data_IF_875289737917
#
_entry.id   IF_875289737917
#
_cell.length_a   1.000
_cell.length_b   1.000
_cell.length_c   1.000
_cell.angle_alpha   90.00
_cell.angle_beta   90.00
_cell.angle_gamma   90.00
#
_symmetry.space_group_name_H-M   'P 1'
#
loop_
_entity.id
_entity.type
_entity.pdbx_description
1 polymer ?
#
# COMPACT_ATOMS: atom_id res chain seq x y z
N UNK A 1 -6.50 -4.93 -2.13
CA UNK A 1 -7.09 -3.69 -2.24
C UNK A 1 -8.59 -4.24 -1.85
N UNK A 2 -9.68 -3.80 -1.85
CA UNK A 2 -10.58 -3.48 -1.31
C UNK A 2 -11.46 -3.15 -2.90
N UNK A 3 -12.65 -4.30 -2.68
CA UNK A 3 -13.72 -3.44 -3.66
C UNK A 3 -14.84 -2.82 -3.33
N UNK A 4 -16.12 -2.56 -3.72
CA UNK A 4 -16.78 -1.68 -3.46
C UNK A 4 -18.16 -2.25 -2.31
N UNK A 5 -17.81 -3.37 -1.64
CA UNK A 5 -18.38 -3.82 -0.01
C UNK A 5 -17.18 -3.72 0.66
N UNK A 6 -15.91 -2.92 0.26
CA UNK A 6 -15.19 -2.96 1.18
C UNK A 6 -13.87 -4.21 1.74
N UNK A 7 -14.25 -5.31 0.92
CA UNK A 7 -14.40 -6.64 1.22
C UNK A 7 -12.64 -6.52 0.43
N UNK A 8 -11.65 -7.23 0.84
CA UNK A 8 -10.20 -7.54 0.81
C UNK A 8 -10.51 -8.71 -0.95
N UNK A 9 -10.20 -8.04 -2.01
CA UNK A 9 -9.99 -8.86 -2.90
C UNK A 9 -8.90 -9.59 -2.85
N UNK A 10 -8.90 -11.30 -3.23
CA UNK A 10 -8.12 -12.19 -3.18
C UNK A 10 -6.68 -12.13 -4.03
N UNK A 11 -5.82 -11.81 -3.57
CA UNK A 11 -4.51 -11.99 -4.54
C UNK A 11 -4.21 -10.60 -5.40
N UNK A 12 -4.98 -9.45 -5.17
CA UNK A 12 -4.65 -8.41 -5.14
C UNK A 12 -4.56 -7.32 -4.53
N UNK A 13 -3.17 -6.57 -4.62
CA UNK A 13 -1.94 -5.68 -3.60
C UNK A 13 -1.83 -4.59 -4.26
N UNK A 14 -2.02 -3.45 -3.62
CA UNK A 14 -1.35 -1.74 -3.95
C UNK A 14 -0.33 -1.41 -2.91
N UNK A 15 0.17 -0.52 -3.51
CA UNK A 15 1.45 0.20 -2.02
C UNK A 15 1.79 1.08 -3.19
N UNK A 16 2.55 2.29 -2.16
CA UNK A 16 2.73 3.33 -2.88
C UNK A 16 1.73 4.26 -2.92
N UNK A 17 1.66 5.54 -4.30
CA UNK A 17 0.80 6.67 -4.81
C UNK A 17 -0.47 5.74 -5.25
N UNK A 18 -0.45 4.61 -5.90
CA UNK A 18 -1.51 3.80 -6.16
C UNK A 18 -3.03 3.23 -5.18
N UNK A 19 -1.96 3.26 -4.04
CA UNK A 19 -2.71 3.17 -2.87
C UNK A 19 -3.34 4.07 -2.21
N UNK A 20 -4.57 4.82 -2.24
CA UNK A 20 -4.90 5.69 -1.70
C UNK A 20 -4.90 5.92 -0.34
N UNK A 21 -5.15 7.49 0.03
CA UNK A 21 -5.70 7.64 1.53
C UNK A 21 -4.03 7.58 2.63
N UNK A 22 -3.12 6.97 2.60
CA UNK A 22 -2.36 7.14 3.17
C UNK A 22 -1.29 8.19 3.30
N UNK A 23 -1.16 8.99 2.49
CA UNK A 23 -0.33 10.79 2.12
C UNK A 23 -1.32 11.92 2.87
N UNK A 24 -2.48 11.63 3.18
CA UNK A 24 -3.77 12.33 3.84
C UNK A 24 -3.33 13.44 3.15
N UNK A 25 -3.58 14.71 3.45
CA UNK A 25 -3.51 16.14 2.88
C UNK A 25 -2.35 16.81 3.46
N UNK A 26 -1.03 16.26 3.73
CA UNK A 26 0.02 16.68 4.44
C UNK A 26 1.19 15.78 3.67
N UNK A 27 1.83 16.56 2.82
CA UNK A 27 3.20 15.42 2.30
C UNK A 27 4.71 16.33 3.35
N UNK A 28 4.78 15.66 4.22
CA UNK A 28 6.09 15.66 4.89
C UNK A 28 7.15 15.88 4.60
N UNK A 29 7.52 15.68 3.26
CA UNK A 29 8.60 16.06 2.62
C UNK A 29 9.19 15.14 1.29
N UNK A 30 10.07 15.60 0.30
CA UNK A 30 10.28 15.02 -0.79
C UNK A 30 10.57 13.42 -1.24
N UNK A 31 11.46 12.79 0.10
CA UNK A 31 10.88 11.25 0.07
C UNK A 31 10.03 10.56 0.41
N UNK A 32 8.51 11.02 1.16
CA UNK A 32 7.16 10.45 1.80
C UNK A 32 7.14 9.73 0.54
N UNK A 33 6.53 9.33 -0.79
CA UNK A 33 6.18 9.04 -1.75
C UNK A 33 7.03 7.44 -1.69
N UNK A 34 8.41 7.43 -1.94
CA UNK A 34 9.30 6.35 -2.52
C UNK A 34 9.54 5.43 -1.22
N UNK A 35 9.70 6.54 0.14
CA UNK A 35 9.85 5.40 1.20
C UNK A 35 8.44 4.67 1.98
N UNK A 36 7.02 5.02 1.57
CA UNK A 36 5.89 4.53 1.58
C UNK A 36 5.44 3.66 0.61
N UNK A 37 6.03 3.75 -1.02
CA UNK A 37 5.95 2.77 -1.94
C UNK A 37 6.75 1.48 -1.23
N UNK A 38 8.16 1.95 -0.80
CA UNK A 38 9.44 0.74 -0.12
C UNK A 38 8.34 -0.10 0.27
N UNK A 39 7.95 0.68 1.60
CA UNK A 39 7.34 -0.04 2.93
C UNK A 39 6.20 -0.57 2.48
N UNK A 40 5.41 -0.25 1.88
CA UNK A 40 3.77 -0.77 1.70
C UNK A 40 4.29 -2.20 0.44
N UNK A 41 4.79 -2.16 -0.20
CA UNK A 41 5.42 -2.88 -1.55
C UNK A 41 6.17 -4.33 -0.56
N UNK A 42 7.05 -3.98 0.40
CA UNK A 42 7.62 -4.96 0.89
C UNK A 42 6.79 -5.69 1.55
N UNK A 43 5.59 -4.93 2.43
CA UNK A 43 4.59 -5.70 3.24
C UNK A 43 3.69 -6.34 2.25
N UNK A 44 3.15 -6.26 1.04
CA UNK A 44 2.56 -7.05 -0.06
C UNK A 44 3.31 -8.27 -0.91
N UNK A 45 4.50 -8.17 -0.63
CA UNK A 45 5.33 -9.13 -0.99
C UNK A 45 5.53 -10.36 0.12
N UNK A 46 5.46 -9.73 1.43
CA UNK A 46 5.46 -10.69 2.64
C UNK A 46 3.99 -11.06 2.76
N UNK A 47 2.78 -10.67 2.36
CA UNK A 47 1.67 -11.01 2.44
C UNK A 47 1.04 -12.04 1.02
N UNK A 48 2.05 -11.70 0.05
CA UNK A 48 1.86 -12.94 -1.16
C UNK A 48 2.76 -14.32 -0.69
N UNK A 49 4.14 -13.86 -0.09
CA UNK A 49 4.78 -15.54 0.08
C UNK A 49 4.16 -16.26 1.33
N UNK A 50 3.00 -15.39 2.49
CA UNK A 50 3.09 -16.03 3.66
C UNK A 50 4.09 -15.58 5.04
N UNK A 51 4.66 -14.68 4.23
CA UNK A 51 6.08 -14.74 5.61
C UNK A 51 5.26 -13.51 6.15
N UNK A 52 4.92 -13.65 7.44
CA UNK A 52 4.70 -13.51 8.90
C UNK A 52 6.05 -12.51 9.64
#
# INVERSE_FOLDING_TARGET
MIDNFGQPIPGLYAAGMNAGGWIGSYYPGSGTAVSGAIHQGRRAAKSILGLS
#
